data_IF_258550901431
#
_entry.id   IF_258550901431
#
_cell.length_a   1.000
_cell.length_b   1.000
_cell.length_c   1.000
_cell.angle_alpha   90.00
_cell.angle_beta   90.00
_cell.angle_gamma   90.00
#
_symmetry.space_group_name_H-M   'P 1'
#
loop_
_entity.id
_entity.type
_entity.pdbx_description
1 polymer ?
#
# COMPACT_ATOMS: atom_id res chain seq x y z
N UNK A 1 5.28 7.05 21.89
CA UNK A 1 5.78 7.98 20.94
C UNK A 1 6.58 7.41 19.69
N UNK A 2 5.78 7.78 18.52
CA UNK A 2 6.31 7.09 17.26
C UNK A 2 7.92 7.80 16.89
N UNK A 3 8.59 7.04 16.40
CA UNK A 3 9.69 7.32 16.84
C UNK A 3 10.21 7.85 15.25
N UNK A 4 10.64 8.82 14.54
CA UNK A 4 10.99 9.34 13.18
C UNK A 4 11.28 8.02 12.38
N UNK A 5 12.11 7.25 12.73
CA UNK A 5 12.64 5.86 12.15
C UNK A 5 12.00 4.91 11.48
N UNK A 6 10.96 4.93 12.37
CA UNK A 6 9.71 3.94 11.88
C UNK A 6 8.90 4.71 10.85
N UNK A 7 8.47 5.50 10.78
CA UNK A 7 7.50 6.66 10.00
C UNK A 7 8.15 6.86 8.51
N UNK A 8 10.03 6.89 8.87
CA UNK A 8 10.75 6.91 7.38
C UNK A 8 10.40 5.17 6.81
N UNK A 9 10.29 4.67 7.51
CA UNK A 9 10.82 3.02 7.34
C UNK A 9 9.06 2.66 6.58
N UNK A 10 8.41 2.63 7.19
CA UNK A 10 6.43 2.48 7.13
C UNK A 10 6.26 3.18 5.53
N UNK A 11 7.21 4.80 5.30
CA UNK A 11 7.00 5.08 4.51
C UNK A 11 7.69 4.58 2.60
N UNK A 12 8.73 4.22 2.96
CA UNK A 12 9.72 3.29 2.36
C UNK A 12 9.02 1.83 1.97
N UNK A 13 8.36 0.95 3.08
CA UNK A 13 7.58 -0.11 2.75
C UNK A 13 6.16 0.10 1.68
N UNK A 14 5.78 1.25 2.64
CA UNK A 14 4.24 1.86 1.36
C UNK A 14 4.34 1.88 -0.31
N UNK A 15 6.02 2.74 -0.29
CA UNK A 15 6.11 3.14 -1.51
C UNK A 15 6.66 1.34 -2.65
N UNK A 16 7.25 0.63 -1.69
CA UNK A 16 8.03 -0.17 -2.67
C UNK A 16 6.44 -1.28 -2.52
N UNK A 17 5.73 -1.65 -1.62
CA UNK A 17 4.03 -1.96 -1.76
C UNK A 17 3.20 -1.74 -2.72
N UNK A 18 3.08 -0.12 -2.74
CA UNK A 18 2.07 0.03 -4.13
C UNK A 18 2.89 0.22 -5.21
N UNK A 19 4.19 0.20 -5.27
CA UNK A 19 5.16 -0.32 -6.66
C UNK A 19 4.99 -2.05 -7.09
N UNK A 20 4.58 -3.00 -6.08
CA UNK A 20 4.90 -4.39 -6.02
C UNK A 20 3.04 -4.41 -6.72
N UNK A 21 2.40 -3.52 -6.19
CA UNK A 21 0.80 -3.73 -6.21
C UNK A 21 0.28 -2.87 -8.11
N UNK A 22 1.34 -2.23 -8.69
CA UNK A 22 1.04 -1.79 -10.07
C UNK A 22 1.46 -2.87 -10.56
N UNK A 23 1.95 -3.70 -10.32
CA UNK A 23 2.87 -4.52 -11.35
C UNK A 23 2.21 -6.14 -11.21
N UNK A 24 1.83 -6.30 -9.89
CA UNK A 24 1.11 -8.15 -9.89
C UNK A 24 0.39 -7.85 -9.24
N UNK A 25 -0.68 -7.23 -8.85
CA UNK A 25 -1.61 -6.92 -7.91
C UNK A 25 -1.55 -7.81 -6.17
N UNK A 26 -1.51 -7.32 -5.16
CA UNK A 26 -1.33 -8.03 -4.06
C UNK A 26 -0.48 -7.03 -3.04
N UNK A 27 -0.34 -5.99 -2.87
CA UNK A 27 0.61 -4.92 -2.33
C UNK A 27 0.30 -5.01 -1.05
N UNK A 28 -1.09 -4.96 -0.87
CA UNK A 28 -1.54 -5.03 0.50
C UNK A 28 -1.26 -6.52 1.44
N UNK A 29 -0.34 -7.50 0.89
CA UNK A 29 0.64 -8.48 1.61
C UNK A 29 1.27 -7.99 1.70
N UNK A 30 2.52 -7.34 1.37
CA UNK A 30 3.23 -6.28 1.87
C UNK A 30 3.43 -5.36 3.12
N UNK A 31 2.40 -4.75 3.02
CA UNK A 31 1.55 -3.38 3.65
C UNK A 31 0.72 -4.02 5.01
N UNK A 32 0.48 -4.79 4.51
CA UNK A 32 -0.10 -5.19 6.12
C UNK A 32 0.91 -6.23 7.53
N UNK A 33 1.75 -7.31 6.76
CA UNK A 33 2.56 -7.38 7.86
C UNK A 33 3.95 -6.52 8.70
N UNK A 34 3.95 -5.37 7.22
CA UNK A 34 4.97 -4.01 7.65
C UNK A 34 4.08 -3.36 8.45
N UNK A 35 2.97 -2.89 8.52
CA UNK A 35 2.48 -2.49 9.46
C UNK A 35 2.15 -2.78 10.98
N UNK A 36 1.68 -3.88 11.00
CA UNK A 36 1.55 -5.05 12.08
C UNK A 36 3.34 -4.92 12.71
N UNK A 37 4.50 -5.22 12.16
CA UNK A 37 5.27 -5.55 12.61
C UNK A 37 6.02 -4.26 12.99
N UNK A 38 5.36 -3.26 12.63
CA UNK A 38 5.89 -1.53 12.75
C UNK A 38 5.22 -0.49 13.90
N UNK A 39 4.17 -1.02 14.24
CA UNK A 39 3.19 -0.45 14.92
C UNK A 39 2.50 -1.64 15.88
N UNK A 40 2.90 -2.07 16.79
CA UNK A 40 2.63 -2.95 17.53
C UNK A 40 1.40 -2.87 18.70
N UNK A 41 1.53 -1.20 19.04
CA UNK A 41 1.14 -0.87 20.01
C UNK A 41 -0.39 -0.35 19.54
N UNK A 42 -0.65 -0.46 18.28
CA UNK A 42 -2.20 0.15 18.07
C UNK A 42 -3.20 -1.15 17.61
N UNK A 43 -4.52 -1.47 17.72
CA UNK A 43 -5.41 -2.63 17.76
C UNK A 43 -4.96 -2.79 15.64
N UNK A 44 -4.90 -4.26 15.68
CA UNK A 44 -4.93 -4.54 14.39
C UNK A 44 -5.68 -4.02 13.57
N UNK A 45 -7.29 -4.06 13.89
CA UNK A 45 -8.05 -3.27 12.85
C UNK A 45 -7.60 -1.70 12.77
N UNK A 46 -7.28 -1.04 13.25
CA UNK A 46 -6.80 0.43 13.05
C UNK A 46 -6.06 0.66 12.18
N UNK A 47 -4.96 -0.30 12.70
CA UNK A 47 -3.63 -0.72 11.57
C UNK A 47 -3.86 -1.03 10.29
N UNK A 48 -4.68 -2.02 10.06
CA UNK A 48 -5.26 -2.34 8.77
C UNK A 48 -5.73 -1.47 8.21
N UNK A 49 -6.94 -1.00 8.94
CA UNK A 49 -7.88 0.23 8.22
C UNK A 49 -6.93 1.41 7.41
N UNK A 50 -6.20 1.86 8.12
CA UNK A 50 -5.68 3.24 7.59
C UNK A 50 -4.99 2.65 6.16
N UNK A 51 -4.03 1.26 6.64
CA UNK A 51 -2.98 0.75 5.48
C UNK A 51 -3.73 0.02 4.01
N UNK A 52 -5.45 0.50 4.04
CA UNK A 52 -6.22 -0.24 3.25
C UNK A 52 -6.62 0.95 2.53
N UNK A 53 -6.87 2.33 2.15
CA UNK A 53 -6.73 3.94 1.59
C UNK A 53 -5.82 3.81 0.41
N UNK A 54 -4.90 3.93 1.34
CA UNK A 54 -3.25 4.40 0.14
C UNK A 54 -3.51 2.83 -0.92
N UNK A 55 -3.42 1.97 -0.80
CA UNK A 55 -3.78 0.83 -1.56
C UNK A 55 -4.62 0.76 -2.47
N UNK A 56 -5.88 0.91 -1.89
CA UNK A 56 -7.22 1.20 -3.22
C UNK A 56 -6.50 2.50 -3.99
N UNK A 57 -6.19 3.26 -3.90
CA UNK A 57 -5.92 4.81 -4.33
C UNK A 57 -4.63 4.69 -5.47
N UNK A 58 -3.99 3.34 -4.90
CA UNK A 58 -2.76 3.12 -6.11
C UNK A 58 -3.12 2.08 -7.16
N UNK A 59 -3.54 1.00 -6.46
CA UNK A 59 -4.47 0.13 -7.80
C UNK A 59 -5.42 0.77 -8.66
N UNK A 60 -6.42 1.82 -8.16
CA UNK A 60 -6.98 2.80 -8.83
C UNK A 60 -6.81 3.42 -10.01
N UNK A 61 -5.55 4.11 -9.48
CA UNK A 61 -4.69 4.99 -10.65
C UNK A 61 -3.84 3.51 -11.41
N UNK A 62 -3.37 2.94 -11.02
CA UNK A 62 -2.48 2.13 -12.24
C UNK A 62 -4.03 1.17 -12.99
N UNK A 63 -4.81 0.68 -12.92
CA UNK A 63 -6.25 0.27 -13.34
C UNK A 63 -6.26 1.73 -14.28
N UNK A 64 -6.84 2.88 -14.06
CA UNK A 64 -7.40 3.94 -14.36
C UNK A 64 -5.82 4.11 -15.54
N UNK A 65 -4.76 4.34 -15.39
CA UNK A 65 -3.83 4.37 -16.21
C UNK A 65 -3.40 3.45 -17.30
N UNK A 66 -3.49 2.11 -16.70
CA UNK A 66 -3.72 0.98 -17.56
C UNK A 66 -5.35 1.12 -19.12
N UNK A 67 -6.39 1.44 -18.84
CA UNK A 67 -7.51 1.63 -19.40
C UNK A 67 -7.15 2.86 -20.39
N UNK A 68 -6.35 4.14 -19.88
CA UNK A 68 -6.32 5.35 -20.66
C UNK A 68 -4.83 5.04 -21.68
N UNK A 69 -4.16 3.60 -21.27
CA UNK A 69 -2.94 3.72 -21.97
C UNK A 69 -2.97 2.61 -23.19
N UNK A 70 -3.97 1.46 -22.64
CA UNK A 70 -4.20 0.49 -23.73
C UNK A 70 -5.68 0.64 -24.61
N UNK A 71 -5.43 0.73 -26.09
CA UNK A 71 -6.49 0.88 -26.55
C UNK A 71 -7.14 -0.34 -26.66
N UNK A 72 -7.97 -0.62 -25.54
CA UNK A 72 -9.31 -1.70 -25.55
C UNK A 72 -9.86 -1.59 -26.77
N UNK A 73 -9.35 -2.90 -27.71
CA UNK A 73 -10.14 -2.80 -29.17
C UNK A 73 -11.21 -3.96 -28.55
N UNK A 74 -12.33 -3.65 -28.60
CA UNK A 74 -13.34 -4.74 -28.54
C UNK A 74 -13.83 -5.19 -29.49
#
# INVERSE_FOLDING_TARGET
MITTSTLLLLCIAAFVAGFVDAVAGGGGLIQTPAGLVLLPQFPVAHVIGSLKIPAFSGTSFAAAQYVRRVKINV
#
